data_IF_487285314295
#
_entry.id   IF_487285314295
#
_cell.length_a   1.000
_cell.length_b   1.000
_cell.length_c   1.000
_cell.angle_alpha   90.00
_cell.angle_beta   90.00
_cell.angle_gamma   90.00
#
_symmetry.space_group_name_H-M   'P 1'
#
loop_
_entity.id
_entity.type
_entity.pdbx_description
1 polymer ?
#
# COMPACT_ATOMS: atom_id res chain seq x y z
N UNK A 1 -24.81 15.48 -6.56
CA UNK A 1 -23.91 16.00 -6.61
C UNK A 1 -22.66 15.62 -5.90
N UNK A 2 -22.93 14.53 -5.97
CA UNK A 2 -21.70 13.02 -4.98
C UNK A 2 -20.83 12.20 -6.25
N UNK A 3 -21.95 12.08 -7.11
CA UNK A 3 -20.59 10.98 -7.77
C UNK A 3 -20.04 11.74 -9.09
N UNK A 4 -19.66 12.56 -9.20
CA UNK A 4 -18.60 13.07 -9.79
C UNK A 4 -17.39 13.31 -9.31
N UNK A 5 -16.89 12.94 -7.68
CA UNK A 5 -15.76 13.54 -7.11
C UNK A 5 -15.14 11.99 -6.70
N UNK A 6 -15.50 10.89 -6.55
CA UNK A 6 -15.43 9.41 -6.68
C UNK A 6 -14.90 9.16 -7.56
N UNK A 7 -15.62 9.42 -8.86
CA UNK A 7 -15.33 9.13 -10.22
C UNK A 7 -13.88 9.94 -10.50
N UNK A 8 -13.41 10.90 -9.58
CA UNK A 8 -12.10 11.94 -10.09
C UNK A 8 -11.27 11.03 -9.43
N UNK A 9 -10.87 10.79 -8.10
CA UNK A 9 -10.50 9.97 -7.12
C UNK A 9 -10.23 8.56 -7.96
N UNK A 10 -10.58 7.82 -8.49
CA UNK A 10 -10.57 6.16 -8.62
C UNK A 10 -9.96 6.60 -10.15
N UNK A 11 -10.14 7.88 -10.90
CA UNK A 11 -9.34 8.56 -11.62
C UNK A 11 -8.28 8.30 -11.68
N UNK A 12 -7.93 9.58 -10.68
CA UNK A 12 -6.29 9.17 -10.29
C UNK A 12 -5.78 8.14 -9.48
N UNK A 13 -6.46 7.34 -8.91
CA UNK A 13 -5.18 6.42 -8.75
C UNK A 13 -5.18 5.16 -9.83
N UNK A 14 -5.72 5.17 -10.92
CA UNK A 14 -5.69 4.41 -11.96
C UNK A 14 -4.61 5.10 -13.05
N UNK A 15 -4.16 6.07 -13.04
CA UNK A 15 -3.20 6.98 -13.45
C UNK A 15 -1.82 6.46 -12.77
N UNK A 16 -1.41 6.48 -11.88
CA UNK A 16 -0.48 5.70 -10.92
C UNK A 16 -0.14 4.38 -11.80
N UNK A 17 -0.55 3.52 -12.54
CA UNK A 17 -0.51 2.50 -12.46
C UNK A 17 0.29 1.82 -14.07
N UNK A 18 0.81 2.74 -14.80
CA UNK A 18 1.85 2.51 -15.90
C UNK A 18 2.90 3.67 -15.87
N UNK A 19 4.05 3.22 -14.79
CA UNK A 19 5.91 3.21 -15.19
C UNK A 19 6.35 2.05 -14.22
N UNK A 20 7.18 1.02 -14.86
CA UNK A 20 8.07 -0.13 -14.41
C UNK A 20 9.09 0.60 -13.66
N UNK A 21 9.26 0.13 -12.39
CA UNK A 21 10.25 0.03 -11.58
C UNK A 21 11.12 -0.95 -11.83
N UNK A 22 12.43 -0.64 -12.31
CA UNK A 22 13.69 -1.48 -12.35
C UNK A 22 14.40 -1.18 -11.40
N UNK A 23 14.86 -2.30 -10.48
CA UNK A 23 15.09 -1.54 -8.90
C UNK A 23 17.08 -1.96 -9.26
N UNK A 24 17.45 -0.79 -8.51
CA UNK A 24 19.00 -1.03 -8.70
C UNK A 24 19.62 -0.53 -7.54
N UNK A 25 20.60 -1.15 -6.96
CA UNK A 25 20.91 -1.45 -5.56
C UNK A 25 21.25 -0.38 -4.85
N UNK A 26 21.46 -0.49 -3.36
CA UNK A 26 21.54 0.71 -2.53
C UNK A 26 22.99 0.69 -2.31
N UNK A 27 23.81 1.96 -2.12
CA UNK A 27 25.06 1.95 -1.67
C UNK A 27 25.12 2.13 -0.12
N UNK A 28 26.01 1.49 0.35
CA UNK A 28 26.06 1.20 2.10
C UNK A 28 26.75 3.10 2.37
N UNK A 29 26.17 3.38 3.47
CA UNK A 29 26.57 4.52 4.64
C UNK A 29 28.07 4.00 5.45
N UNK A 30 28.94 5.02 5.20
CA UNK A 30 30.17 4.78 5.70
C UNK A 30 30.46 5.05 7.26
N UNK A 31 30.13 5.39 8.09
CA UNK A 31 29.80 6.00 9.27
C UNK A 31 29.42 5.57 10.37
N UNK A 32 29.37 4.04 10.81
CA UNK A 32 28.97 3.01 11.54
C UNK A 32 30.06 2.41 12.53
N UNK A 33 30.90 3.54 13.70
CA UNK A 33 31.99 1.78 13.88
C UNK A 33 30.97 0.56 14.40
N UNK A 34 31.98 -0.82 14.26
CA UNK A 34 31.60 -1.61 14.86
C UNK A 34 31.15 -1.85 16.15
N UNK A 35 31.17 -1.20 17.02
CA UNK A 35 31.29 -1.66 18.54
C UNK A 35 29.59 -1.19 19.52
N UNK A 36 29.43 0.18 18.65
CA UNK A 36 27.94 0.47 19.25
C UNK A 36 27.10 -0.12 18.77
N UNK A 37 26.66 -1.08 17.51
CA UNK A 37 25.86 -2.25 17.25
C UNK A 37 25.73 -3.25 17.52
N UNK A 38 26.27 -3.80 18.88
CA UNK A 38 26.17 -4.58 19.91
C UNK A 38 25.29 -4.95 21.05
N UNK A 39 25.34 -3.72 20.94
CA UNK A 39 23.77 -3.51 23.15
C UNK A 39 22.52 -3.36 22.00
N UNK A 40 22.02 -3.10 21.10
CA UNK A 40 21.00 -2.88 20.39
C UNK A 40 20.37 -3.86 20.12
N UNK A 41 21.38 -5.27 19.71
CA UNK A 41 20.73 -6.29 18.93
C UNK A 41 20.75 -7.77 19.46
N UNK A 42 19.93 -7.11 21.15
CA UNK A 42 19.63 -8.67 21.74
C UNK A 42 18.59 -8.78 22.10
N UNK A 43 17.35 -7.70 22.05
CA UNK A 43 15.78 -7.29 22.02
C UNK A 43 15.01 -8.40 21.24
N UNK A 44 15.02 -9.47 21.44
CA UNK A 44 14.18 -10.61 20.23
C UNK A 44 13.21 -9.66 19.47
N UNK A 45 13.49 -9.91 18.21
CA UNK A 45 12.74 -8.53 17.18
C UNK A 45 11.06 -9.31 17.48
N UNK A 46 10.23 -8.61 17.67
CA UNK A 46 8.62 -9.09 17.68
C UNK A 46 8.92 -9.81 16.17
N UNK A 47 8.18 -10.62 15.88
CA UNK A 47 8.13 -11.46 14.82
C UNK A 47 6.80 -10.78 14.23
N UNK A 48 6.98 -10.43 12.68
CA UNK A 48 5.56 -9.47 12.12
C UNK A 48 4.48 -10.84 12.67
N UNK A 49 3.32 -10.19 12.63
CA UNK A 49 2.44 -12.09 12.56
C UNK A 49 2.60 -12.44 11.16
N UNK A 50 2.78 -11.78 9.82
CA UNK A 50 3.20 -12.57 8.82
C UNK A 50 4.29 -14.00 9.36
N UNK A 51 5.30 -13.52 9.55
CA UNK A 51 6.45 -14.79 9.52
C UNK A 51 5.57 -15.58 10.76
N UNK A 52 4.42 -15.80 11.49
CA UNK A 52 3.92 -16.34 11.90
C UNK A 52 2.84 -17.51 11.55
N UNK A 53 3.19 -16.74 10.41
CA UNK A 53 1.47 -17.91 9.52
C UNK A 53 2.05 -18.59 8.08
N UNK A 54 1.78 -18.93 7.48
CA UNK A 54 2.06 -19.71 6.53
C UNK A 54 0.70 -18.68 5.78
N UNK A 55 1.17 -18.18 4.67
CA UNK A 55 -0.42 -17.78 4.07
C UNK A 55 -0.42 -18.13 2.22
N UNK A 56 -1.15 -18.21 2.04
CA UNK A 56 -1.67 -18.29 0.37
C UNK A 56 -1.78 -17.07 0.09
N UNK A 57 -1.01 -16.19 -0.73
CA UNK A 57 -1.17 -15.32 -1.34
C UNK A 57 -0.80 -15.30 -2.73
N UNK A 58 -1.91 -14.96 -3.28
CA UNK A 58 -2.76 -15.06 -4.50
C UNK A 58 -2.75 -13.31 -4.92
N UNK A 59 -1.73 -12.90 -6.07
CA UNK A 59 -1.73 -11.56 -6.46
C UNK A 59 -1.86 -11.50 -8.40
N UNK A 60 -2.47 -12.58 -8.80
CA UNK A 60 -3.10 -12.73 -10.03
C UNK A 60 -4.83 -12.40 -9.79
N UNK A 61 -5.08 -12.00 -11.03
CA UNK A 61 -6.36 -11.79 -11.66
C UNK A 61 -6.95 -13.21 -11.77
N UNK A 62 -8.12 -13.42 -11.25
CA UNK A 62 -8.86 -14.74 -11.48
C UNK A 62 -8.97 -15.37 -12.83
N UNK A 63 -9.20 -14.23 -13.74
CA UNK A 63 -9.31 -14.57 -15.17
C UNK A 63 -7.88 -13.54 -15.42
N UNK A 64 -7.54 -14.41 -16.50
CA UNK A 64 -6.23 -14.65 -17.33
C UNK A 64 -6.57 -12.35 -18.24
N UNK A 65 -6.58 -11.39 -17.70
CA UNK A 65 -6.23 -10.31 -18.88
C UNK A 65 -5.09 -9.39 -18.91
N UNK A 66 -5.03 -9.51 -20.46
CA UNK A 66 -4.02 -8.49 -20.87
C UNK A 66 -4.42 -6.90 -20.70
N UNK A 67 -3.76 -6.28 -19.50
CA UNK A 67 -3.90 -4.79 -19.18
C UNK A 67 -3.88 -3.94 -20.78
N UNK A 68 -3.32 -4.11 -21.57
CA UNK A 68 -3.33 -3.18 -22.95
C UNK A 68 -4.63 -3.02 -23.50
N UNK A 69 -5.42 -4.19 -23.54
CA UNK A 69 -6.31 -4.49 -24.07
C UNK A 69 -7.06 -4.25 -23.73
N UNK A 70 -7.46 -3.76 -22.77
CA UNK A 70 -8.53 -4.30 -21.22
C UNK A 70 -9.36 -2.36 -20.86
N UNK A 71 -10.46 -2.19 -20.93
CA UNK A 71 -10.52 -0.81 -20.61
C UNK A 71 -10.71 -0.70 -19.01
N UNK A 72 -9.93 0.45 -18.35
CA UNK A 72 -9.88 0.78 -16.60
C UNK A 72 -10.95 0.01 -16.26
N UNK A 73 -12.19 0.49 -16.64
CA UNK A 73 -13.59 0.07 -15.76
C UNK A 73 -13.71 -1.29 -15.72
N UNK A 74 -13.44 -2.15 -17.31
CA UNK A 74 -13.35 -3.77 -17.06
C UNK A 74 -12.36 -4.00 -16.24
N UNK A 75 -11.16 -3.97 -16.29
CA UNK A 75 -10.03 -4.29 -15.22
C UNK A 75 -10.33 -3.92 -13.71
N UNK A 76 -11.16 -2.79 -13.69
CA UNK A 76 -11.41 -2.64 -11.83
C UNK A 76 -12.28 -3.69 -11.75
N UNK A 77 -13.52 -3.72 -12.44
CA UNK A 77 -14.42 -4.67 -12.19
C UNK A 77 -14.00 -6.13 -12.04
N UNK A 78 -13.01 -6.88 -13.05
CA UNK A 78 -12.28 -7.98 -12.63
C UNK A 78 -11.60 -7.89 -11.30
N UNK A 79 -10.78 -6.67 -11.06
CA UNK A 79 -10.15 -6.51 -9.94
C UNK A 79 -10.80 -7.05 -8.48
N UNK A 80 -12.34 -6.05 -8.73
CA UNK A 80 -13.07 -6.61 -7.36
C UNK A 80 -13.76 -7.56 -7.12
N UNK A 81 -14.09 -8.57 -8.33
CA UNK A 81 -14.53 -9.78 -8.56
C UNK A 81 -13.30 -10.58 -7.78
N UNK A 82 -12.17 -10.19 -8.18
CA UNK A 82 -10.91 -11.58 -7.89
C UNK A 82 -10.84 -11.13 -6.65
N UNK A 83 -11.04 -10.30 -5.86
CA UNK A 83 -10.90 -9.82 -4.50
C UNK A 83 -11.76 -10.44 -3.64
N UNK A 84 -13.33 -10.38 -4.44
CA UNK A 84 -14.34 -10.44 -3.44
C UNK A 84 -14.10 -12.36 -3.42
N UNK A 85 -13.82 -12.82 -4.58
CA UNK A 85 -14.09 -14.58 -4.69
C UNK A 85 -12.63 -14.98 -3.67
N UNK A 86 -11.42 -14.16 -3.86
CA UNK A 86 -10.35 -14.79 -3.12
C UNK A 86 -10.10 -14.44 -1.69
N UNK A 87 -10.78 -13.42 -1.23
CA UNK A 87 -10.68 -12.81 -0.31
C UNK A 87 -12.28 -12.14 0.48
N UNK A 88 -13.06 -12.84 0.48
CA UNK A 88 -14.61 -12.26 1.10
C UNK A 88 -14.56 -12.11 2.05
N UNK A 89 -15.64 -10.75 2.37
CA UNK A 89 -15.26 -10.28 3.22
C UNK A 89 -16.01 -10.81 4.91
N UNK A 90 -16.72 -11.43 4.78
CA UNK A 90 -17.23 -13.01 5.25
C UNK A 90 -15.87 -13.49 6.48
N UNK A 91 -14.83 -13.69 5.90
CA UNK A 91 -13.76 -14.64 5.84
C UNK A 91 -12.72 -13.13 6.53
N UNK A 92 -12.41 -12.34 5.79
CA UNK A 92 -11.44 -11.69 5.59
C UNK A 92 -11.59 -9.77 6.15
N UNK A 93 -10.89 -9.35 6.95
CA UNK A 93 -10.91 -7.60 7.18
C UNK A 93 -10.28 -6.57 6.48
N UNK A 94 -11.57 -6.28 5.97
CA UNK A 94 -11.17 -5.66 4.63
C UNK A 94 -10.83 -3.88 4.49
N UNK A 95 -9.59 -3.80 4.85
CA UNK A 95 -9.22 -2.15 4.77
C UNK A 95 -8.77 -1.87 3.45
N UNK A 96 -9.41 -0.45 3.45
CA UNK A 96 -8.60 0.32 2.11
C UNK A 96 -7.73 1.46 2.57
N UNK A 97 -6.13 1.10 2.15
CA UNK A 97 -4.78 1.83 2.98
C UNK A 97 -4.78 2.58 1.42
N UNK A 98 -4.29 3.81 1.72
CA UNK A 98 -3.51 4.72 0.14
C UNK A 98 -2.51 5.84 0.74
N UNK A 99 -1.58 5.70 -0.29
CA UNK A 99 -0.31 6.30 0.35
C UNK A 99 -0.73 7.64 -1.46
N UNK A 100 -0.81 8.80 -0.61
CA UNK A 100 -0.45 9.85 -2.30
C UNK A 100 0.73 11.20 -1.73
N UNK A 101 1.21 11.80 -2.84
CA UNK A 101 2.24 12.73 -3.04
C UNK A 101 1.21 13.78 -3.79
N UNK A 102 1.90 14.70 -3.33
CA UNK A 102 1.77 16.45 -4.10
C UNK A 102 2.76 16.70 -4.74
N UNK A 103 2.98 16.61 -5.66
CA UNK A 103 4.31 16.75 -6.93
C UNK A 103 4.57 18.53 -6.41
N UNK A 104 3.69 19.06 -6.43
CA UNK A 104 3.50 20.68 -6.20
C UNK A 104 3.97 21.13 -5.04
N UNK A 105 3.72 20.70 -3.71
CA UNK A 105 3.91 20.92 -2.41
C UNK A 105 4.93 19.70 -1.94
N UNK A 106 5.01 18.83 -3.13
CA UNK A 106 6.54 18.25 -1.81
C UNK A 106 6.21 17.63 -0.64
N UNK A 107 4.89 17.40 -0.31
CA UNK A 107 3.95 17.14 0.37
C UNK A 107 3.06 15.23 0.67
N UNK A 108 3.62 14.14 1.48
CA UNK A 108 2.77 13.27 1.32
C UNK A 108 2.14 12.93 2.44
N UNK A 109 0.48 12.42 2.30
CA UNK A 109 -0.27 11.87 3.45
C UNK A 109 -0.86 10.76 2.84
N UNK A 110 -1.47 9.98 3.95
CA UNK A 110 -2.01 8.91 3.95
C UNK A 110 -3.32 9.34 4.42
N UNK A 111 -3.92 8.01 3.65
CA UNK A 111 -5.27 7.89 4.11
C UNK A 111 -5.79 6.04 4.28
N UNK A 112 -6.31 6.10 5.15
CA UNK A 112 -7.02 4.57 6.08
C UNK A 112 -8.35 4.44 5.99
N UNK A 113 -9.45 3.60 5.53
CA UNK A 113 -10.63 3.41 5.58
C UNK A 113 -11.22 1.83 5.83
N UNK A 114 -11.74 1.99 7.04
CA UNK A 114 -12.64 0.56 6.91
C UNK A 114 -14.09 1.29 7.40
N UNK A 115 -14.56 0.37 7.50
CA UNK A 115 -16.47 0.58 8.11
C UNK A 115 -16.31 1.49 9.24
N UNK A 116 -15.81 0.99 9.95
CA UNK A 116 -15.87 1.44 11.66
C UNK A 116 -14.71 2.92 11.80
N UNK A 117 -13.85 3.14 10.83
CA UNK A 117 -13.23 4.21 11.16
C UNK A 117 -12.33 4.82 9.83
N UNK A 118 -12.04 6.02 9.61
CA UNK A 118 -11.47 6.90 8.50
C UNK A 118 -10.58 7.58 9.30
N UNK A 119 -8.62 7.53 8.98
CA UNK A 119 -7.81 8.11 9.26
C UNK A 119 -7.17 8.82 7.71
N UNK A 120 -6.96 9.84 8.21
CA UNK A 120 -5.96 10.72 6.95
C UNK A 120 -4.75 11.58 8.09
N UNK A 121 -3.71 11.45 7.60
CA UNK A 121 -2.69 12.00 7.89
C UNK A 121 -1.28 12.36 7.36
N UNK A 122 -0.66 13.25 7.39
CA UNK A 122 0.05 13.90 6.54
C UNK A 122 1.34 13.11 7.26
N UNK A 123 1.97 12.65 6.00
CA UNK A 123 3.39 11.87 6.55
C UNK A 123 4.85 12.85 6.80
N UNK A 124 4.45 13.94 6.16
CA UNK A 124 5.49 14.87 6.21
C UNK A 124 6.29 15.75 4.58
N UNK A 125 6.77 16.52 4.16
CA UNK A 125 7.67 17.06 3.33
C UNK A 125 8.84 15.72 3.03
N UNK A 126 8.87 16.19 1.80
CA UNK A 126 9.98 15.42 1.65
C UNK A 126 9.52 13.76 1.03
N UNK A 127 8.89 13.54 1.73
CA UNK A 127 8.50 11.67 1.95
C UNK A 127 7.62 11.59 0.35
N UNK A 128 8.36 10.53 0.16
CA UNK A 128 7.55 9.59 -1.19
C UNK A 128 6.64 9.13 -1.22
N UNK A 129 6.00 8.73 -2.49
CA UNK A 129 5.16 7.97 -2.39
C UNK A 129 4.55 6.53 -1.62
N UNK A 130 5.72 6.15 -1.85
CA UNK A 130 6.16 5.02 -0.94
C UNK A 130 6.19 4.94 0.22
N UNK A 131 6.60 6.22 1.27
CA UNK A 131 6.84 6.42 2.46
C UNK A 131 5.30 6.46 2.95
N UNK A 132 4.42 7.12 2.43
CA UNK A 132 3.10 7.16 2.33
C UNK A 132 2.37 5.87 2.11
N UNK A 133 2.67 5.01 1.45
CA UNK A 133 1.99 3.55 1.35
C UNK A 133 2.61 2.82 2.91
N UNK A 134 3.47 2.89 2.64
CA UNK A 134 4.53 2.29 4.21
C UNK A 134 3.28 2.88 5.40
N UNK A 135 2.85 3.83 5.92
CA UNK A 135 2.12 5.13 6.52
C UNK A 135 1.06 4.61 6.50
N UNK A 136 0.75 4.64 5.91
CA UNK A 136 -1.04 3.96 5.31
C UNK A 136 -1.22 2.20 5.99
N UNK A 137 -0.06 1.73 5.94
CA UNK A 137 -0.52 -0.04 6.30
C UNK A 137 -0.11 -0.06 7.54
N UNK A 138 1.24 1.18 8.44
CA UNK A 138 0.96 0.93 9.21
C UNK A 138 0.54 1.47 10.78
N UNK A 139 -0.75 2.48 9.96
CA UNK A 139 -1.97 3.09 10.96
C UNK A 139 -2.87 2.30 10.78
N UNK A 140 -3.18 1.56 9.57
CA UNK A 140 -4.14 -0.07 9.39
C UNK A 140 -3.62 -0.74 10.41
N UNK A 141 -2.61 -1.25 10.62
CA UNK A 141 -1.90 -2.38 11.53
C UNK A 141 -2.48 -1.80 12.91
N UNK A 142 -2.02 -0.46 13.26
CA UNK A 142 -2.06 -0.08 14.59
C UNK A 142 -3.45 0.40 15.09
N UNK A 143 -4.27 0.15 14.29
CA UNK A 143 -6.32 0.84 14.46
C UNK A 143 -6.69 -0.42 14.76
N UNK A 144 -6.02 -1.63 14.60
CA UNK A 144 -6.33 -3.40 14.80
C UNK A 144 -6.43 -4.02 15.84
#
# INVERSE_FOLDING_TARGET
>A
MWHRHLVNLEQQVLKAFSHTIVSQPTRRCPRCTSEEVNLRCNLPTPRSPIDCRIFNVVTDLVPAVRKLDTSCGVLRSISYATINELYPESEWLRIYADGSRVEQRINAGTGVFYDIFSVYAPVGRFASAYDSEVEALRIALTQL
#
